data_IF_335794323700
#
_entry.id   IF_335794323700
#
_cell.length_a   1.000
_cell.length_b   1.000
_cell.length_c   1.000
_cell.angle_alpha   90.00
_cell.angle_beta   90.00
_cell.angle_gamma   90.00
#
_symmetry.space_group_name_H-M   'P 1'
#
loop_
_entity.id
_entity.type
_entity.pdbx_description
1 polymer ?
#
# COMPACT_ATOMS: atom_id res chain seq x y z
N UNK A 1 16.56 21.41 14.79
CA UNK A 1 17.86 21.60 13.75
C UNK A 1 16.83 22.66 12.76
N UNK A 2 17.04 23.98 13.36
CA UNK A 2 16.07 25.08 12.29
C UNK A 2 15.91 25.19 11.48
N UNK A 3 14.52 25.35 11.42
CA UNK A 3 14.01 25.56 9.87
C UNK A 3 14.00 26.94 9.85
N UNK A 4 14.94 27.65 8.12
CA UNK A 4 15.04 28.70 7.74
C UNK A 4 13.88 29.35 6.77
N UNK A 5 13.22 29.96 7.38
CA UNK A 5 12.33 30.79 6.53
C UNK A 5 12.16 30.79 4.76
N UNK A 6 11.59 31.16 4.30
CA UNK A 6 12.07 31.39 3.02
C UNK A 6 12.17 32.65 2.83
N UNK A 7 12.26 33.88 3.11
CA UNK A 7 12.25 35.39 3.05
C UNK A 7 14.35 35.16 3.84
N UNK A 8 14.54 34.73 4.33
CA UNK A 8 16.14 34.30 5.34
C UNK A 8 16.73 33.74 4.02
N UNK A 9 16.11 32.61 3.53
CA UNK A 9 16.82 32.03 2.06
C UNK A 9 17.16 33.57 0.90
N UNK A 10 16.12 34.00 0.69
CA UNK A 10 15.89 35.46 -0.26
C UNK A 10 16.98 36.20 0.25
N UNK A 11 17.24 36.94 1.22
CA UNK A 11 18.20 37.57 1.76
C UNK A 11 19.64 37.30 1.73
N UNK A 12 19.62 36.21 2.00
CA UNK A 12 20.75 35.71 1.83
C UNK A 12 21.58 35.45 0.11
N UNK A 13 20.74 35.24 -0.45
CA UNK A 13 20.86 34.83 -1.98
C UNK A 13 20.84 36.33 -2.40
N UNK A 14 20.68 37.34 -2.17
CA UNK A 14 20.71 38.66 -2.42
C UNK A 14 21.88 39.43 -1.50
N UNK A 15 22.51 39.12 -0.52
CA UNK A 15 23.95 39.28 0.03
C UNK A 15 24.74 38.46 -0.84
N UNK A 16 24.35 37.54 -1.73
CA UNK A 16 25.58 37.31 -2.28
C UNK A 16 26.29 35.49 -1.66
N UNK A 17 25.90 35.35 -0.77
CA UNK A 17 25.89 33.85 -0.04
C UNK A 17 25.77 32.82 -0.66
N UNK A 18 26.15 31.90 -1.14
CA UNK A 18 26.00 30.45 -1.63
C UNK A 18 24.89 29.39 -0.57
N UNK A 19 23.79 29.60 -0.77
CA UNK A 19 22.71 28.77 -0.77
C UNK A 19 22.46 28.02 -0.77
N UNK A 20 22.80 27.05 -2.14
CA UNK A 20 22.85 25.69 -2.40
C UNK A 20 23.69 24.29 -1.73
N UNK A 21 24.79 25.12 -1.35
CA UNK A 21 25.83 23.95 -0.58
C UNK A 21 25.35 23.36 0.84
N UNK A 22 24.29 24.59 1.23
CA UNK A 22 24.08 23.93 2.70
C UNK A 22 23.18 23.02 2.69
N UNK A 23 21.51 23.67 1.89
CA UNK A 23 20.30 23.39 2.23
C UNK A 23 19.80 22.74 0.99
N UNK A 24 20.80 22.24 -0.16
CA UNK A 24 20.48 21.44 -1.39
C UNK A 24 21.90 19.94 -1.44
N UNK A 25 22.69 20.23 -0.44
CA UNK A 25 23.21 18.98 -0.33
C UNK A 25 22.82 17.62 0.11
N UNK A 26 22.63 16.73 -1.28
CA UNK A 26 22.07 15.45 -1.12
C UNK A 26 22.40 14.63 0.45
N UNK A 27 23.50 15.21 0.84
CA UNK A 27 23.77 14.69 2.37
C UNK A 27 23.21 14.59 3.39
N UNK A 28 22.48 16.20 3.46
CA UNK A 28 21.49 17.04 4.33
C UNK A 28 20.35 16.84 4.35
N UNK A 29 20.12 17.20 2.40
CA UNK A 29 18.56 17.37 2.28
C UNK A 29 18.03 16.46 2.10
N UNK A 30 16.69 15.99 2.59
CA UNK A 30 15.71 15.24 2.82
C UNK A 30 14.67 15.09 1.33
N UNK A 31 15.81 15.63 0.11
CA UNK A 31 15.18 15.79 -0.99
C UNK A 31 16.21 14.63 -1.67
N UNK A 32 15.94 13.70 -1.74
CA UNK A 32 16.52 12.29 -2.47
C UNK A 32 16.69 11.13 -1.96
N UNK A 33 16.24 11.11 -0.48
CA UNK A 33 16.07 9.92 0.36
C UNK A 33 14.56 9.84 -0.45
N UNK A 34 14.70 8.19 -1.10
CA UNK A 34 13.39 7.69 -1.28
C UNK A 34 13.04 7.28 0.37
N UNK A 35 12.20 7.67 0.36
CA UNK A 35 11.31 7.16 1.52
C UNK A 35 10.27 5.97 0.73
N UNK A 36 11.04 4.70 1.15
CA UNK A 36 10.05 3.74 0.35
C UNK A 36 8.19 3.85 1.22
N UNK A 37 7.87 4.61 0.24
CA UNK A 37 6.24 4.36 0.76
C UNK A 37 6.05 2.97 0.32
N UNK A 38 6.23 2.84 1.87
CA UNK A 38 5.73 1.81 2.74
C UNK A 38 4.09 1.93 2.74
N UNK A 39 3.18 1.39 1.70
CA UNK A 39 1.88 1.70 2.14
C UNK A 39 1.43 1.74 3.45
N UNK A 40 0.42 2.24 4.02
CA UNK A 40 0.04 2.08 5.16
C UNK A 40 -0.65 0.95 4.95
N UNK A 41 -0.71 0.16 4.19
CA UNK A 41 -1.08 -1.07 4.18
C UNK A 41 -0.36 -2.39 3.73
N UNK A 42 0.77 -2.51 4.29
CA UNK A 42 1.43 -3.22 4.48
C UNK A 42 0.71 -4.34 5.69
N UNK A 43 -0.68 -5.20 5.80
CA UNK A 43 -1.30 -5.85 5.78
C UNK A 43 -0.06 -7.02 5.74
N UNK A 44 -0.12 -7.52 7.64
CA UNK A 44 0.63 -8.70 7.36
C UNK A 44 0.15 -9.53 6.67
N UNK A 45 0.43 -10.39 5.77
CA UNK A 45 0.21 -11.40 4.83
C UNK A 45 0.78 -12.64 5.42
N UNK A 46 -0.06 -13.10 5.90
CA UNK A 46 0.28 -14.66 6.16
C UNK A 46 0.12 -15.30 5.18
N UNK A 47 0.74 -16.30 5.21
CA UNK A 47 0.57 -17.25 3.70
C UNK A 47 0.57 -18.85 4.38
N UNK A 48 -1.02 -19.34 4.30
CA UNK A 48 -1.24 -20.41 4.71
C UNK A 48 -1.58 -21.47 3.30
N UNK A 49 -1.58 -22.82 3.68
CA UNK A 49 -1.54 -23.80 2.61
C UNK A 49 -2.86 -24.10 2.78
N UNK A 50 -3.47 -24.41 1.41
CA UNK A 50 -5.06 -24.75 1.80
C UNK A 50 -5.05 -26.07 0.52
N UNK A 51 -5.85 -27.56 1.12
CA UNK A 51 -5.84 -28.54 0.35
C UNK A 51 -6.79 -27.98 -0.47
N UNK A 52 -6.84 -27.83 -1.83
CA UNK A 52 -8.38 -27.72 -2.54
C UNK A 52 -8.20 -29.02 -4.12
N UNK A 53 -9.55 -29.31 -3.98
CA UNK A 53 -9.94 -30.90 -4.91
C UNK A 53 -9.45 -29.95 -6.58
N UNK A 54 -8.89 -31.21 -6.94
CA UNK A 54 -8.70 -30.86 -8.81
C UNK A 54 -9.90 -30.19 -9.48
N UNK A 55 -10.81 -30.86 -9.02
CA UNK A 55 -11.83 -30.41 -10.00
C UNK A 55 -12.25 -28.84 -9.62
N UNK A 56 -12.14 -28.67 -8.19
CA UNK A 56 -12.12 -27.40 -7.80
C UNK A 56 -11.47 -26.33 -8.27
N UNK A 57 -10.51 -26.74 -8.39
CA UNK A 57 -9.48 -25.77 -8.99
C UNK A 57 -9.50 -25.41 -10.47
N UNK A 58 -10.42 -26.15 -10.68
CA UNK A 58 -10.49 -26.35 -12.52
C UNK A 58 -11.49 -25.05 -12.33
N UNK A 59 -12.71 -25.15 -11.77
CA UNK A 59 -13.85 -24.41 -11.61
C UNK A 59 -13.18 -22.32 -11.19
N UNK A 60 -12.18 -22.67 -10.64
CA UNK A 60 -11.68 -21.52 -10.16
C UNK A 60 -10.76 -20.94 -11.37
N UNK A 61 -10.31 -21.69 -12.31
CA UNK A 61 -9.14 -21.48 -13.33
C UNK A 61 -10.09 -20.85 -14.54
N UNK A 62 -11.22 -21.40 -14.54
CA UNK A 62 -12.32 -20.77 -15.64
C UNK A 62 -12.83 -19.31 -15.31
N UNK A 63 -13.28 -19.50 -14.09
CA UNK A 63 -13.97 -18.02 -13.01
C UNK A 63 -12.73 -16.93 -13.14
N UNK A 64 -10.91 -17.58 -13.21
CA UNK A 64 -10.08 -16.68 -13.13
C UNK A 64 -9.86 -15.52 -14.65
N UNK A 65 -9.93 -16.52 -15.93
CA UNK A 65 -10.23 -16.07 -17.07
C UNK A 65 -11.10 -15.26 -17.45
N UNK A 66 -12.51 -15.94 -16.90
CA UNK A 66 -13.78 -15.16 -17.46
C UNK A 66 -13.43 -13.99 -16.99
N UNK A 67 -13.35 -13.38 -15.75
CA UNK A 67 -12.80 -12.39 -14.66
C UNK A 67 -11.91 -11.60 -15.36
N UNK A 68 -10.69 -12.31 -16.11
CA UNK A 68 -9.54 -11.51 -16.01
C UNK A 68 -8.54 -11.42 -14.73
N UNK A 69 -8.68 -11.89 -13.78
CA UNK A 69 -7.89 -11.85 -12.70
C UNK A 69 -6.96 -13.57 -12.05
N UNK A 70 -6.32 -13.10 -11.44
CA UNK A 70 -5.93 -14.31 -10.64
C UNK A 70 -6.56 -14.89 -9.87
N UNK A 71 -6.00 -16.42 -10.15
CA UNK A 71 -7.25 -17.55 -8.91
C UNK A 71 -6.93 -17.21 -7.72
N UNK A 72 -5.91 -16.61 -6.98
CA UNK A 72 -5.93 -16.37 -5.87
C UNK A 72 -6.63 -14.75 -5.10
N UNK A 73 -7.18 -14.08 -6.66
CA UNK A 73 -7.73 -13.01 -6.23
C UNK A 73 -9.02 -13.83 -6.16
N UNK A 74 -9.98 -14.78 -7.03
CA UNK A 74 -10.91 -14.98 -7.37
C UNK A 74 -10.94 -15.38 -5.69
N UNK A 75 -10.05 -16.51 -5.56
CA UNK A 75 -10.70 -16.75 -4.10
C UNK A 75 -10.96 -15.82 -2.83
N UNK A 76 -9.66 -15.17 -2.84
CA UNK A 76 -10.01 -13.80 -1.82
C UNK A 76 -11.38 -13.56 -1.89
N UNK A 77 -12.00 -13.21 -3.32
CA UNK A 77 -13.38 -12.38 -3.38
C UNK A 77 -14.27 -13.26 -2.96
N UNK A 78 -14.19 -14.90 -3.44
CA UNK A 78 -15.10 -15.89 -2.84
C UNK A 78 -15.12 -15.55 -1.11
N UNK A 79 -14.07 -15.91 -0.66
CA UNK A 79 -13.51 -16.31 0.57
C UNK A 79 -14.19 -15.09 1.58
N UNK A 80 -14.39 -13.31 0.90
CA UNK A 80 -14.22 -12.18 1.46
C UNK A 80 -16.09 -12.20 1.38
N UNK A 81 -16.57 -12.47 0.24
CA UNK A 81 -18.10 -12.67 0.23
C UNK A 81 -19.09 -13.21 1.40
N UNK A 82 -18.18 -15.00 1.46
CA UNK A 82 -18.56 -15.79 2.45
C UNK A 82 -18.58 -15.28 3.40
N UNK A 83 -17.64 -14.29 4.02
CA UNK A 83 -17.34 -14.12 5.64
C UNK A 83 -18.49 -13.28 5.39
N UNK A 84 -18.60 -12.61 4.99
CA UNK A 84 -19.59 -11.35 4.95
C UNK A 84 -20.70 -11.61 5.06
N UNK A 85 -21.34 -12.41 4.11
CA UNK A 85 -22.89 -13.36 4.16
C UNK A 85 -22.86 -13.80 5.80
N UNK A 86 -21.95 -14.60 6.24
CA UNK A 86 -22.25 -15.02 7.60
C UNK A 86 -21.93 -14.20 8.48
N UNK A 87 -21.06 -13.01 8.67
CA UNK A 87 -21.59 -11.83 9.50
C UNK A 87 -22.81 -11.16 9.91
N UNK A 88 -23.79 -11.17 8.40
CA UNK A 88 -24.40 -10.80 8.32
C UNK A 88 -25.63 -11.46 8.48
N UNK A 89 -26.13 -13.14 8.29
CA UNK A 89 -26.56 -13.10 9.00
C UNK A 89 -26.10 -13.40 10.36
N UNK A 90 -25.26 -13.63 10.86
CA UNK A 90 -25.26 -13.67 12.77
C UNK A 90 -25.44 -12.53 13.15
N UNK A 91 -25.71 -11.08 12.73
CA UNK A 91 -26.21 -9.93 13.23
C UNK A 91 -27.79 -9.78 13.38
N UNK A 92 -27.90 -10.62 12.34
CA UNK A 92 -29.81 -10.52 12.22
C UNK A 92 -30.25 -11.70 12.92
N UNK A 93 -29.58 -12.40 13.83
CA UNK A 93 -30.16 -13.28 14.56
C UNK A 93 -30.16 -12.82 15.94
N UNK A 94 -29.51 -12.01 16.05
CA UNK A 94 -29.34 -10.80 17.52
C UNK A 94 -30.11 -10.04 17.66
N UNK A 95 -31.10 -10.14 16.98
CA UNK A 95 -32.09 -8.83 17.06
C UNK A 95 -33.83 -9.82 17.53
#
# INVERSE_FOLDING_TARGET
MNNISIEEIEQKIEAGEEVIDRYFDSTTTRVGTRRQMTSRRRQDIETTKVEIPSPMLTELDKMAKELNISRSAVIKMMLRRALDEHYLAKKQMKL
#
